data_IF_458492549375
#
_entry.id   IF_458492549375
#
_cell.length_a   1.000
_cell.length_b   1.000
_cell.length_c   1.000
_cell.angle_alpha   90.00
_cell.angle_beta   90.00
_cell.angle_gamma   90.00
#
_symmetry.space_group_name_H-M   'P 1'
#
loop_
_entity.id
_entity.type
_entity.pdbx_description
1 polymer ?
#
# COMPACT_ATOMS: atom_id res chain seq x y z
N UNK A 1 -16.02 -40.28 41.53
CA UNK A 1 -16.65 -39.10 42.62
C UNK A 1 -16.84 -38.04 41.36
N UNK A 2 -17.91 -37.92 40.90
CA UNK A 2 -17.90 -37.34 39.92
C UNK A 2 -18.48 -35.40 40.92
N UNK A 3 -17.44 -34.83 40.78
CA UNK A 3 -17.74 -33.64 41.37
C UNK A 3 -18.68 -32.58 40.63
N UNK A 4 -20.11 -32.55 40.86
CA UNK A 4 -21.01 -31.83 40.01
C UNK A 4 -20.51 -30.06 40.83
N UNK A 5 -19.85 -30.05 39.54
CA UNK A 5 -19.93 -28.00 39.51
C UNK A 5 -21.18 -27.56 39.35
N UNK A 6 -21.84 -27.81 40.28
CA UNK A 6 -22.90 -26.63 40.63
C UNK A 6 -22.27 -25.61 41.15
N UNK A 7 -21.72 -24.50 40.80
CA UNK A 7 -21.42 -23.16 40.69
C UNK A 7 -23.04 -22.87 39.72
N UNK A 8 -24.02 -22.29 41.08
CA UNK A 8 -24.93 -21.43 40.76
C UNK A 8 -24.52 -20.35 40.37
N UNK A 9 -23.82 -19.92 39.20
CA UNK A 9 -23.62 -18.27 38.70
C UNK A 9 -24.14 -17.30 39.44
N UNK A 10 -23.63 -16.66 40.33
CA UNK A 10 -24.48 -15.34 41.07
C UNK A 10 -25.38 -14.77 39.25
N UNK A 11 -25.82 -13.99 40.02
CA UNK A 11 -27.09 -13.30 38.73
C UNK A 11 -26.25 -12.65 38.24
N UNK A 12 -25.39 -11.96 38.87
CA UNK A 12 -23.99 -10.69 38.24
C UNK A 12 -23.36 -11.33 37.08
N UNK A 13 -23.03 -12.65 37.18
CA UNK A 13 -21.92 -13.20 36.62
C UNK A 13 -23.01 -13.80 35.20
N UNK A 14 -24.24 -13.92 35.35
CA UNK A 14 -25.32 -14.33 34.16
C UNK A 14 -25.41 -13.14 33.70
N UNK A 15 -25.37 -11.79 33.92
CA UNK A 15 -25.77 -10.13 33.31
C UNK A 15 -24.13 -10.02 32.62
N UNK A 16 -23.18 -10.49 33.17
CA UNK A 16 -22.01 -9.88 32.58
C UNK A 16 -21.19 -10.81 31.45
N UNK A 17 -22.41 -12.16 31.53
CA UNK A 17 -22.35 -13.59 30.01
C UNK A 17 -23.51 -12.86 29.08
N UNK A 18 -24.09 -12.12 29.95
CA UNK A 18 -25.52 -11.38 28.64
C UNK A 18 -24.65 -10.48 27.92
N UNK A 19 -24.10 -9.24 28.63
CA UNK A 19 -23.15 -7.90 28.41
C UNK A 19 -22.09 -8.34 27.14
N UNK A 20 -21.40 -9.26 27.70
CA UNK A 20 -19.90 -10.41 26.52
C UNK A 20 -20.72 -10.61 25.16
N UNK A 21 -21.81 -11.35 25.48
CA UNK A 21 -22.72 -12.17 24.04
C UNK A 21 -23.45 -11.20 23.23
N UNK A 22 -24.01 -10.22 23.77
CA UNK A 22 -24.12 -9.06 23.07
C UNK A 22 -22.95 -7.96 22.40
N UNK A 23 -21.93 -7.77 23.28
CA UNK A 23 -20.85 -7.06 22.92
C UNK A 23 -20.34 -8.12 21.90
N UNK A 24 -20.08 -9.42 21.68
CA UNK A 24 -19.62 -10.39 20.94
C UNK A 24 -20.68 -9.93 19.85
N UNK A 25 -21.98 -10.32 19.51
CA UNK A 25 -22.76 -10.16 18.40
C UNK A 25 -22.70 -9.06 18.15
N UNK A 26 -22.90 -7.78 18.68
CA UNK A 26 -22.48 -6.44 17.84
C UNK A 26 -21.02 -6.63 16.41
N UNK A 27 -20.02 -7.05 17.08
CA UNK A 27 -18.93 -7.80 16.51
C UNK A 27 -19.24 -8.16 15.27
N UNK A 28 -19.76 -9.62 15.23
CA UNK A 28 -20.30 -10.22 14.58
C UNK A 28 -21.14 -9.81 13.53
N UNK A 29 -22.41 -8.83 14.33
CA UNK A 29 -23.31 -7.85 12.87
C UNK A 29 -22.25 -7.58 12.30
N UNK A 30 -20.88 -6.71 12.34
CA UNK A 30 -19.83 -5.89 11.86
C UNK A 30 -19.58 -6.80 11.02
N UNK A 31 -19.13 -8.10 11.42
CA UNK A 31 -18.41 -8.84 10.62
C UNK A 31 -19.11 -9.69 9.18
N UNK A 32 -20.37 -8.95 9.10
CA UNK A 32 -21.36 -9.58 8.57
C UNK A 32 -20.62 -9.58 6.87
N UNK A 33 -21.33 -10.36 6.01
CA UNK A 33 -20.86 -11.09 4.54
C UNK A 33 -21.15 -9.61 4.24
N UNK A 34 -21.73 -8.66 3.99
CA UNK A 34 -21.19 -7.35 3.14
C UNK A 34 -19.62 -6.60 3.76
N UNK A 35 -19.44 -6.63 4.84
CA UNK A 35 -18.11 -6.15 4.99
C UNK A 35 -16.71 -7.38 4.53
N UNK A 36 -17.29 -8.46 4.54
CA UNK A 36 -16.29 -9.59 4.28
C UNK A 36 -16.13 -9.58 2.76
N UNK A 37 -17.54 -8.94 1.62
CA UNK A 37 -17.61 -8.89 0.65
C UNK A 37 -16.29 -7.44 0.72
N UNK A 38 -16.59 -6.35 1.18
CA UNK A 38 -16.03 -4.97 0.79
C UNK A 38 -14.52 -5.14 1.07
N UNK A 39 -13.64 -5.57 2.27
CA UNK A 39 -13.00 -6.57 2.48
C UNK A 39 -12.12 -7.03 1.10
N UNK A 40 -12.92 -7.77 0.90
CA UNK A 40 -12.43 -8.85 -0.81
C UNK A 40 -11.81 -7.53 -1.76
N UNK A 41 -13.17 -6.90 -1.88
CA UNK A 41 -13.18 -5.91 -3.30
C UNK A 41 -11.67 -5.07 -2.58
N UNK A 42 -11.43 -4.50 -1.34
CA UNK A 42 -10.16 -3.73 -1.68
C UNK A 42 -8.97 -4.49 -1.62
N UNK A 43 -8.77 -5.73 -0.90
CA UNK A 43 -7.69 -7.00 -0.87
C UNK A 43 -7.67 -6.90 -2.54
N UNK A 44 -8.58 -7.19 -3.23
CA UNK A 44 -8.44 -7.64 -4.73
C UNK A 44 -7.67 -6.28 -5.65
N UNK A 45 -8.62 -5.23 -5.00
CA UNK A 45 -7.71 -3.30 -5.76
C UNK A 45 -6.46 -3.66 -5.39
N UNK A 46 -5.96 -3.61 -4.48
CA UNK A 46 -4.85 -3.79 -3.58
C UNK A 46 -3.83 -4.71 -4.81
N UNK A 47 -3.84 -6.09 -4.65
CA UNK A 47 -3.81 -7.34 -5.35
C UNK A 47 -3.14 -7.01 -6.70
N UNK A 48 -4.39 -6.26 -7.63
CA UNK A 48 -4.11 -5.52 -9.00
C UNK A 48 -2.98 -4.48 -8.72
N UNK A 49 -2.81 -3.82 -7.58
CA UNK A 49 -1.88 -2.59 -8.12
C UNK A 49 -0.17 -3.73 -7.79
N UNK A 50 -0.22 -4.49 -7.05
CA UNK A 50 0.68 -5.20 -6.78
C UNK A 50 1.45 -5.72 -7.48
N UNK A 51 -0.07 -6.68 -8.42
CA UNK A 51 0.83 -7.55 -9.54
C UNK A 51 0.93 -6.43 -10.51
N UNK A 52 0.12 -5.35 -10.94
CA UNK A 52 1.16 -4.03 -11.93
C UNK A 52 2.19 -4.06 -11.51
N UNK A 53 2.53 -3.62 -10.81
CA UNK A 53 3.87 -3.38 -9.94
C UNK A 53 4.79 -4.25 -10.36
N UNK A 54 4.14 -5.25 -9.76
CA UNK A 54 5.37 -6.46 -9.65
C UNK A 54 5.61 -6.88 -11.33
N UNK A 55 4.87 -7.05 -12.06
CA UNK A 55 4.81 -7.35 -13.71
C UNK A 55 5.32 -6.06 -14.13
N UNK A 56 5.88 -5.21 -14.01
CA UNK A 56 6.67 -3.83 -14.66
C UNK A 56 7.86 -4.07 -14.10
N UNK A 57 8.98 -4.21 -15.38
CA UNK A 57 9.98 -3.42 -15.29
C UNK A 57 10.37 -2.51 -14.55
N UNK A 58 9.40 -1.54 -14.95
CA UNK A 58 9.48 -0.31 -14.11
C UNK A 58 10.32 -0.11 -12.31
N UNK A 59 9.49 -1.07 -11.95
CA UNK A 59 9.89 -1.18 -9.96
C UNK A 59 11.10 -1.62 -10.37
N UNK A 60 12.04 -2.73 -11.05
CA UNK A 60 13.41 -2.76 -10.89
C UNK A 60 14.24 -2.22 -11.55
N UNK A 61 13.51 -1.59 -12.39
CA UNK A 61 14.58 0.33 -12.73
C UNK A 61 14.65 1.28 -11.80
N UNK A 62 13.38 1.26 -11.17
CA UNK A 62 13.21 2.42 -9.99
C UNK A 62 14.38 1.57 -8.63
N UNK A 63 13.77 0.11 -7.96
CA UNK A 63 14.97 -0.02 -7.52
C UNK A 63 16.34 -0.14 -7.24
N UNK A 64 16.87 -0.37 -8.89
CA UNK A 64 18.34 -0.36 -9.25
C UNK A 64 18.41 1.19 -9.06
N UNK A 65 17.71 2.18 -9.67
CA UNK A 65 17.97 3.89 -9.49
C UNK A 65 18.29 4.42 -8.21
N UNK A 66 17.24 4.09 -7.35
CA UNK A 66 17.74 3.88 -5.71
C UNK A 66 18.39 3.17 -4.98
N UNK A 67 19.53 2.62 -5.56
CA UNK A 67 20.55 2.22 -5.01
C UNK A 67 21.70 2.47 -5.57
N UNK A 68 21.39 3.55 -6.89
CA UNK A 68 22.87 4.59 -7.08
C UNK A 68 23.88 5.47 -6.42
N UNK A 69 24.73 4.93 -6.00
CA UNK A 69 25.86 5.75 -4.94
C UNK A 69 25.84 7.32 -4.79
N UNK A 70 25.43 7.63 -6.28
CA UNK A 70 25.65 9.33 -6.87
C UNK A 70 24.43 9.78 -6.61
N UNK A 71 23.25 9.29 -6.45
CA UNK A 71 21.68 9.56 -6.44
C UNK A 71 22.12 9.72 -4.58
N UNK A 72 22.74 8.64 -3.91
CA UNK A 72 22.75 8.47 -2.40
C UNK A 72 23.41 9.85 -1.73
N UNK A 73 24.98 10.03 -2.85
CA UNK A 73 25.54 11.86 -2.02
C UNK A 73 24.60 12.89 -2.63
N UNK A 74 23.90 12.38 -3.63
CA UNK A 74 22.80 13.76 -3.89
C UNK A 74 21.78 14.02 -2.73
N UNK A 75 21.42 13.04 -2.49
CA UNK A 75 20.61 13.51 -1.40
C UNK A 75 20.96 13.78 -0.06
N UNK A 76 22.31 13.42 0.11
CA UNK A 76 22.14 13.95 1.66
C UNK A 76 23.75 15.42 0.88
N UNK A 77 23.96 15.63 -0.25
CA UNK A 77 24.62 16.75 -0.57
C UNK A 77 23.91 17.15 -1.87
N UNK A 78 22.95 18.10 -2.41
CA UNK A 78 22.15 18.45 -2.93
C UNK A 78 23.10 19.34 -3.94
N UNK A 79 23.51 19.18 -5.29
CA UNK A 79 24.50 19.53 -6.18
C UNK A 79 23.57 20.96 -6.42
N UNK A 80 24.16 21.75 -6.58
CA UNK A 80 23.65 23.01 -7.36
C UNK A 80 24.17 23.54 -8.23
N UNK A 81 22.75 23.03 -9.36
CA UNK A 81 22.71 23.25 -10.60
C UNK A 81 22.45 24.55 -11.28
N UNK A 82 23.58 25.38 -12.33
CA UNK A 82 22.72 26.57 -12.90
C UNK A 82 22.53 26.49 -14.08
N UNK A 83 21.83 26.94 -14.82
CA UNK A 83 21.18 27.21 -16.10
C UNK A 83 22.46 26.66 -17.32
N UNK A 84 23.54 26.97 -16.92
CA UNK A 84 24.62 26.40 -18.22
C UNK A 84 25.06 24.66 -17.46
N UNK A 85 24.49 24.00 -16.40
CA UNK A 85 24.71 22.58 -16.09
C UNK A 85 23.27 22.39 -16.44
N UNK A 86 22.42 22.99 -16.29
CA UNK A 86 20.86 22.20 -16.79
C UNK A 86 21.00 21.66 -18.38
N UNK A 87 21.78 22.83 -18.75
CA UNK A 87 21.52 22.48 -20.40
C UNK A 87 22.43 21.23 -20.72
N UNK A 88 23.91 21.14 -20.00
CA UNK A 88 24.69 20.23 -19.89
C UNK A 88 23.63 18.52 -19.73
N UNK A 89 22.89 19.15 -18.39
CA UNK A 89 22.62 17.72 -17.87
C UNK A 89 21.61 17.08 -19.36
N UNK A 90 20.49 17.97 -19.94
CA UNK A 90 19.88 17.69 -21.03
C UNK A 90 20.47 17.00 -21.94
N UNK A 91 21.63 17.02 -22.26
CA UNK A 91 22.66 16.85 -23.36
C UNK A 91 23.27 15.32 -22.55
N UNK A 92 23.29 14.78 -21.77
CA UNK A 92 24.07 13.78 -21.55
C UNK A 92 22.62 12.29 -21.62
N UNK A 93 23.41 11.41 -22.36
CA UNK A 93 22.42 10.64 -22.66
C UNK A 93 21.66 9.49 -21.62
N UNK A 94 21.78 9.71 -20.23
CA UNK A 94 20.87 8.63 -19.42
C UNK A 94 20.37 9.65 -18.76
N UNK A 95 20.47 10.78 -18.66
CA UNK A 95 19.28 11.76 -18.37
C UNK A 95 18.32 11.81 -19.62
N UNK A 96 18.34 11.78 -20.92
CA UNK A 96 18.00 11.64 -21.95
C UNK A 96 16.92 10.32 -21.95
N UNK A 97 17.66 8.97 -21.58
CA UNK A 97 16.47 8.13 -21.66
C UNK A 97 16.08 8.07 -20.63
N UNK A 98 15.86 8.56 -18.99
CA UNK A 98 15.02 8.84 -18.04
C UNK A 98 13.79 9.70 -18.77
N UNK A 99 14.39 10.94 -19.26
CA UNK A 99 13.05 11.32 -19.80
C UNK A 99 12.25 11.18 -20.66
N UNK A 100 13.00 10.38 -21.66
CA UNK A 100 12.30 9.66 -22.82
C UNK A 100 10.99 8.50 -21.95
N UNK A 101 11.65 7.66 -20.46
CA UNK A 101 10.65 6.74 -20.17
C UNK A 101 9.74 7.77 -19.14
N UNK A 102 9.88 9.00 -18.63
CA UNK A 102 9.07 9.79 -17.83
C UNK A 102 8.00 10.53 -18.93
N UNK A 103 8.48 10.50 -20.11
CA UNK A 103 7.35 11.35 -21.13
C UNK A 103 6.58 10.16 -21.32
N UNK A 104 6.79 8.66 -21.83
CA UNK A 104 5.76 7.98 -22.09
C UNK A 104 4.56 7.47 -20.80
N UNK A 105 5.95 7.35 -19.69
CA UNK A 105 4.61 7.68 -18.29
C UNK A 105 3.48 8.22 -18.58
N UNK A 106 4.23 9.85 -18.26
CA UNK A 106 2.88 10.75 -18.84
C UNK A 106 2.01 10.48 -19.83
N UNK A 107 2.51 10.27 -21.03
CA UNK A 107 1.56 9.84 -22.04
C UNK A 107 0.49 8.54 -21.73
N UNK A 108 0.92 7.81 -21.10
CA UNK A 108 0.02 6.56 -20.87
C UNK A 108 -1.01 6.74 -19.73
N UNK A 109 -0.75 7.85 -18.25
CA UNK A 109 -1.58 8.63 -17.50
C UNK A 109 -2.46 9.42 -18.37
N UNK A 110 -1.96 10.27 -19.30
CA UNK A 110 -3.04 11.29 -20.04
C UNK A 110 -3.71 10.34 -20.70
N UNK A 111 -3.34 9.31 -21.81
CA UNK A 111 -4.33 8.30 -21.85
C UNK A 111 -5.43 7.72 -21.10
N UNK A 112 -4.90 7.29 -19.86
CA UNK A 112 -5.78 6.69 -19.16
C UNK A 112 -6.61 7.45 -17.82
N UNK A 113 -6.06 8.97 -18.59
CA UNK A 113 -7.33 9.97 -17.35
C UNK A 113 -8.36 10.53 -18.50
N UNK A 114 -8.00 10.17 -19.85
CA UNK A 114 -9.26 11.08 -21.07
C UNK A 114 -10.64 10.16 -21.18
N UNK A 115 -10.68 9.12 -19.94
CA UNK A 115 -11.80 8.22 -19.59
C UNK A 115 -13.00 9.11 -18.79
#
# INVERSE_FOLDING_TARGET
>A
MEKKIDKELSEETYETLIELLNSFGIVQNYLNDQVIEDVNKLLASMFKIVNIISSTDLVEILERALQDPNLDRALLNPPKIGLLGLMRALGEENVQKGLGVLIEILRAIGKASST
#
